data_IF_141198573097
#
_entry.id   IF_141198573097
#
_cell.length_a   1.000
_cell.length_b   1.000
_cell.length_c   1.000
_cell.angle_alpha   90.00
_cell.angle_beta   90.00
_cell.angle_gamma   90.00
#
_symmetry.space_group_name_H-M   'P 1'
#
loop_
_entity.id
_entity.type
_entity.pdbx_description
1 polymer ?
#
# COMPACT_ATOMS: atom_id res chain seq x y z
N UNK A 1 22.24 -12.76 -19.49
CA UNK A 1 22.02 -11.65 -18.70
C UNK A 1 20.82 -12.09 -18.20
N UNK A 2 20.44 -11.95 -16.96
CA UNK A 2 18.84 -12.41 -16.81
C UNK A 2 18.60 -10.66 -16.20
N UNK A 3 16.96 -11.23 -16.88
CA UNK A 3 16.42 -9.63 -16.74
C UNK A 3 15.71 -9.86 -15.38
N UNK A 4 16.18 -8.37 -14.87
CA UNK A 4 16.50 -8.32 -13.33
C UNK A 4 15.04 -7.68 -13.34
N UNK A 5 14.00 -7.92 -12.11
CA UNK A 5 13.00 -7.48 -11.30
C UNK A 5 12.72 -6.16 -11.88
N UNK A 6 11.82 -5.92 -11.83
CA UNK A 6 11.04 -4.52 -11.57
C UNK A 6 11.17 -3.88 -10.54
N UNK A 7 11.09 -4.63 -9.74
CA UNK A 7 11.77 -4.23 -8.32
C UNK A 7 13.03 -3.98 -8.28
N UNK A 8 13.99 -4.82 -8.39
CA UNK A 8 15.43 -5.13 -9.13
C UNK A 8 15.45 -3.52 -9.11
N UNK A 9 14.76 -2.96 -10.70
CA UNK A 9 15.44 -2.00 -11.34
C UNK A 9 15.14 -0.48 -10.85
N UNK A 10 14.04 -1.07 -9.84
CA UNK A 10 13.16 0.60 -9.22
C UNK A 10 14.07 0.70 -7.67
N UNK A 11 14.70 -0.42 -6.92
CA UNK A 11 15.21 -0.72 -5.88
C UNK A 11 16.74 0.57 -5.07
N UNK A 12 17.22 1.36 -6.33
CA UNK A 12 18.16 2.57 -6.24
C UNK A 12 17.34 3.60 -5.46
N UNK A 13 16.70 4.10 -6.70
CA UNK A 13 15.72 5.09 -5.78
C UNK A 13 14.87 5.15 -5.19
N UNK A 14 14.45 3.65 -4.35
CA UNK A 14 13.79 3.61 -3.19
C UNK A 14 14.53 3.47 -2.72
N UNK A 15 15.84 3.70 -2.46
CA UNK A 15 16.73 3.50 -1.22
C UNK A 15 17.12 5.07 -1.26
N UNK A 16 17.31 5.69 -2.37
CA UNK A 16 17.47 6.95 -2.40
C UNK A 16 16.41 7.79 -1.97
N UNK A 17 15.31 7.52 -2.09
CA UNK A 17 13.99 8.03 -1.73
C UNK A 17 14.03 8.51 -0.11
N UNK A 18 14.22 6.52 0.29
CA UNK A 18 14.05 6.77 1.80
C UNK A 18 15.40 7.95 2.91
N UNK A 19 15.93 7.50 1.79
CA UNK A 19 17.32 8.94 2.67
C UNK A 19 16.85 9.96 2.46
N UNK A 20 15.86 10.52 0.86
CA UNK A 20 15.80 11.94 0.92
C UNK A 20 14.65 11.87 2.10
N UNK A 21 13.62 11.30 2.29
CA UNK A 21 12.78 11.03 3.22
C UNK A 21 13.31 11.43 5.00
N UNK A 22 14.12 10.93 5.25
CA UNK A 22 14.43 10.74 6.48
C UNK A 22 15.27 11.84 6.57
N UNK A 23 16.06 12.34 5.58
CA UNK A 23 16.75 14.03 5.43
C UNK A 23 16.08 14.47 5.63
N UNK A 24 14.62 14.88 4.99
CA UNK A 24 13.72 16.20 5.62
C UNK A 24 13.40 15.99 6.97
N UNK A 25 12.70 15.01 7.62
CA UNK A 25 12.58 14.58 8.70
C UNK A 25 13.52 15.16 9.93
N UNK A 26 14.73 14.62 9.64
CA UNK A 26 15.72 15.14 10.39
C UNK A 26 16.47 16.70 10.72
N UNK A 27 15.87 17.25 9.67
CA UNK A 27 16.06 18.67 9.11
C UNK A 27 15.38 19.24 10.07
N UNK A 28 13.72 19.04 9.94
CA UNK A 28 12.66 19.59 10.73
C UNK A 28 12.51 19.25 11.72
N UNK A 29 13.53 18.06 12.34
CA UNK A 29 13.16 17.77 13.84
C UNK A 29 14.14 18.87 14.50
N UNK A 30 15.55 18.67 13.76
CA UNK A 30 16.64 19.28 14.82
C UNK A 30 16.49 21.03 14.95
N UNK A 31 15.79 21.59 13.61
CA UNK A 31 15.57 22.82 13.58
C UNK A 31 13.57 23.41 14.24
N UNK A 32 13.31 22.59 14.94
CA UNK A 32 12.44 22.50 16.07
C UNK A 32 12.67 22.19 17.34
N UNK A 33 13.61 21.52 17.44
CA UNK A 33 14.06 20.86 19.09
C UNK A 33 15.67 21.12 18.92
N UNK A 34 16.35 22.03 19.33
CA UNK A 34 17.79 21.91 18.61
C UNK A 34 18.38 21.51 20.21
N UNK A 35 17.30 21.03 21.58
CA UNK A 35 17.55 20.51 22.23
C UNK A 35 18.17 18.84 22.41
N UNK A 36 17.70 18.71 21.08
CA UNK A 36 17.60 16.71 20.94
C UNK A 36 19.15 16.84 20.54
N UNK A 37 20.20 16.10 20.52
CA UNK A 37 21.09 15.82 20.67
C UNK A 37 21.12 15.62 19.30
N UNK A 38 22.24 15.81 18.22
CA UNK A 38 22.94 14.70 17.16
C UNK A 38 22.90 13.62 17.31
N UNK A 39 23.75 12.80 18.29
CA UNK A 39 23.66 11.45 18.82
C UNK A 39 22.78 10.87 18.87
N UNK A 40 21.65 11.17 18.53
CA UNK A 40 20.11 10.61 18.55
C UNK A 40 20.73 9.85 17.10
N UNK A 41 21.52 10.26 16.14
CA UNK A 41 21.08 9.79 14.81
C UNK A 41 21.92 8.42 14.68
N UNK A 42 21.93 7.30 15.45
CA UNK A 42 22.29 6.21 15.52
C UNK A 42 22.44 5.31 14.22
N UNK A 43 21.20 5.26 13.48
CA UNK A 43 20.62 4.45 12.70
C UNK A 43 20.18 4.73 11.48
N UNK A 44 19.89 5.60 11.53
CA UNK A 44 18.60 7.07 10.43
C UNK A 44 17.59 6.52 10.55
N UNK A 45 17.02 5.29 10.55
CA UNK A 45 15.65 4.27 10.40
C UNK A 45 14.63 5.45 11.25
N UNK A 46 15.44 6.25 12.48
CA UNK A 46 14.03 6.89 13.20
C UNK A 46 13.41 8.10 12.88
N UNK A 47 14.12 8.53 11.80
CA UNK A 47 13.66 9.15 11.05
C UNK A 47 12.49 8.95 10.14
N UNK A 48 12.59 7.81 9.45
CA UNK A 48 11.36 6.92 8.84
C UNK A 48 10.23 6.63 9.54
N UNK A 49 10.23 7.52 11.14
CA UNK A 49 8.94 6.61 11.89
C UNK A 49 7.58 7.85 11.46
N UNK A 50 6.55 7.12 11.36
CA UNK A 50 5.49 7.71 10.59
C UNK A 50 4.87 8.68 11.50
N UNK A 51 5.02 8.39 12.72
CA UNK A 51 4.71 9.36 13.52
C UNK A 51 4.90 10.94 13.09
N UNK A 52 6.25 10.65 13.20
CA UNK A 52 6.88 12.32 12.49
C UNK A 52 6.19 12.69 11.40
N UNK A 53 6.17 11.99 10.24
CA UNK A 53 5.54 12.64 9.57
C UNK A 53 4.29 13.30 9.38
N UNK A 54 3.37 12.36 10.57
CA UNK A 54 1.97 12.68 10.57
C UNK A 54 2.24 14.37 11.56
N UNK A 55 3.33 14.50 12.43
CA UNK A 55 3.63 15.75 13.51
C UNK A 55 3.82 16.70 12.70
N UNK A 56 4.88 16.48 11.51
CA UNK A 56 5.45 17.30 10.83
C UNK A 56 4.60 18.27 9.55
N UNK A 57 3.78 17.03 8.72
CA UNK A 57 2.87 17.81 8.06
C UNK A 57 1.52 17.94 9.04
N UNK A 58 1.27 17.99 10.44
CA UNK A 58 0.12 18.49 10.93
C UNK A 58 0.01 19.93 10.76
N UNK A 59 -1.28 20.91 10.43
CA UNK A 59 -0.99 22.28 10.24
C UNK A 59 -1.51 22.90 11.81
N UNK A 60 -1.85 22.51 12.80
CA UNK A 60 -1.92 22.32 14.15
C UNK A 60 -1.21 21.72 14.98
N UNK A 61 0.31 21.08 14.64
CA UNK A 61 0.81 20.27 15.07
C UNK A 61 0.52 20.52 16.61
N UNK A 62 1.36 21.70 17.30
CA UNK A 62 1.78 22.60 18.39
C UNK A 62 0.68 22.15 19.52
N UNK A 63 -0.77 22.07 18.97
CA UNK A 63 -2.06 21.99 19.64
C UNK A 63 -2.85 20.59 19.91
N UNK A 64 -2.40 19.95 19.06
CA UNK A 64 -3.01 18.60 19.08
C UNK A 64 -2.03 17.09 19.44
N UNK A 65 -0.30 17.81 20.28
CA UNK A 65 -0.02 16.75 21.00
C UNK A 65 1.08 18.02 21.80
N UNK A 66 1.13 18.14 23.43
CA UNK A 66 1.52 19.23 23.62
C UNK A 66 3.26 18.67 24.28
N UNK A 67 3.19 17.35 24.22
CA UNK A 67 4.60 16.90 24.31
C UNK A 67 5.56 17.21 23.12
N UNK A 68 6.97 17.35 23.44
CA UNK A 68 7.90 17.07 22.17
C UNK A 68 7.60 16.09 21.65
N UNK A 69 8.66 16.44 20.00
CA UNK A 69 8.70 15.32 19.28
C UNK A 69 9.83 14.22 19.79
N UNK A 70 10.36 14.92 20.75
CA UNK A 70 11.77 13.99 21.49
C UNK A 70 10.84 13.07 22.24
N UNK A 71 9.89 13.27 23.20
CA UNK A 71 9.09 12.20 23.53
C UNK A 71 8.10 11.25 22.79
N UNK A 72 7.74 11.45 21.43
CA UNK A 72 7.23 10.83 20.81
C UNK A 72 8.11 10.02 20.12
N UNK A 73 9.80 9.70 20.54
CA UNK A 73 10.28 9.04 19.81
C UNK A 73 10.88 8.30 21.07
N UNK A 74 10.59 8.92 22.28
CA UNK A 74 11.18 8.02 23.64
C UNK A 74 9.77 7.24 24.42
N UNK A 75 9.01 7.81 23.89
CA UNK A 75 7.93 6.70 24.31
C UNK A 75 7.22 5.80 23.12
N UNK A 76 8.24 5.03 22.40
CA UNK A 76 8.26 4.18 21.59
C UNK A 76 6.95 3.38 21.61
N UNK A 77 6.79 3.49 22.99
CA UNK A 77 5.65 2.14 23.37
C UNK A 77 4.10 2.89 23.79
N UNK A 78 3.59 3.40 23.06
CA UNK A 78 2.58 3.81 24.03
C UNK A 78 1.57 2.92 24.73
N UNK A 79 1.28 2.73 26.31
CA UNK A 79 0.73 1.84 26.87
C UNK A 79 -0.40 0.75 26.36
N UNK A 80 -0.89 1.31 25.20
CA UNK A 80 -1.71 1.19 24.44
C UNK A 80 -1.60 -0.12 22.80
N UNK A 81 -0.08 0.41 22.47
CA UNK A 81 -0.10 -0.48 21.36
C UNK A 81 1.07 -1.93 22.34
N UNK A 82 1.13 -1.06 23.39
CA UNK A 82 1.75 -2.74 24.51
C UNK A 82 0.68 -3.60 24.53
N UNK A 83 -0.45 -3.18 24.47
CA UNK A 83 -1.26 -4.27 24.72
C UNK A 83 -1.95 -5.02 23.67
N UNK A 84 -1.74 -4.38 22.53
CA UNK A 84 -2.45 -5.25 21.03
C UNK A 84 -0.68 -5.60 20.49
N UNK A 85 0.24 -5.35 20.92
CA UNK A 85 1.52 -5.87 20.90
C UNK A 85 2.00 -7.06 21.39
N UNK A 86 1.44 -7.35 22.66
CA UNK A 86 0.99 -8.82 23.42
C UNK A 86 0.51 -9.40 22.71
N UNK A 87 -1.02 -9.31 22.43
CA UNK A 87 -1.36 -10.05 21.43
C UNK A 87 -1.00 -10.22 19.81
N UNK A 88 -0.24 -9.38 19.58
CA UNK A 88 0.75 -9.51 17.86
C UNK A 88 1.54 -10.59 18.31
N UNK A 89 1.17 -11.60 17.28
CA UNK A 89 1.99 -12.92 16.98
C UNK A 89 3.75 -12.20 16.81
N UNK A 90 4.75 -13.18 17.07
CA UNK A 90 6.27 -12.25 17.53
C UNK A 90 6.72 -12.32 16.25
N UNK A 91 5.85 -12.09 14.93
CA UNK A 91 6.34 -12.62 13.28
C UNK A 91 6.14 -11.53 12.34
N UNK A 92 5.26 -11.13 12.89
CA UNK A 92 5.26 -9.40 12.31
C UNK A 92 6.40 -7.87 12.19
N UNK A 93 6.57 -7.62 10.90
CA UNK A 93 7.81 -7.29 11.31
C UNK A 93 7.62 -5.81 11.76
N UNK A 94 6.07 -5.69 11.53
CA UNK A 94 5.30 -4.02 11.73
C UNK A 94 4.36 -3.74 13.53
N UNK A 95 4.52 -2.45 13.77
CA UNK A 95 3.62 -2.53 14.71
C UNK A 95 2.22 -2.72 14.29
N UNK A 96 1.45 -3.03 15.19
CA UNK A 96 -0.16 -2.76 14.85
C UNK A 96 -0.63 -1.43 15.60
N UNK A 97 -1.27 -0.64 15.32
CA UNK A 97 -1.33 1.19 16.31
C UNK A 97 -2.84 0.76 15.95
N UNK A 98 -3.20 1.18 16.88
CA UNK A 98 -5.02 2.16 17.13
C UNK A 98 -4.84 3.12 16.54
N UNK A 99 -6.38 3.16 15.54
CA UNK A 99 -6.64 4.39 14.62
C UNK A 99 -7.09 5.72 15.37
N UNK A 100 -7.26 5.66 16.75
CA UNK A 100 -7.08 6.34 17.64
C UNK A 100 -6.09 7.46 17.94
N UNK A 101 -5.34 7.17 17.31
CA UNK A 101 -4.09 8.03 18.06
C UNK A 101 -4.06 9.54 17.46
N UNK A 102 -4.07 10.28 18.13
CA UNK A 102 -3.83 11.73 18.01
C UNK A 102 -3.64 11.97 15.92
N UNK A 103 -2.24 11.91 16.28
CA UNK A 103 -2.04 12.29 15.11
C UNK A 103 -1.98 11.74 13.90
N UNK A 104 -2.73 10.29 13.61
CA UNK A 104 -3.04 9.69 12.81
C UNK A 104 -4.80 10.20 12.38
N UNK A 105 -5.32 10.70 13.19
CA UNK A 105 -6.89 11.21 13.29
C UNK A 105 -7.26 11.68 12.02
N UNK A 106 -6.43 12.84 11.87
CA UNK A 106 -6.88 13.63 10.69
C UNK A 106 -6.45 12.62 9.48
N UNK A 107 -5.71 11.73 8.82
CA UNK A 107 -5.89 11.19 8.05
C UNK A 107 -6.88 10.56 6.98
N UNK A 108 -7.97 10.09 8.25
CA UNK A 108 -8.72 9.48 7.94
C UNK A 108 -10.10 10.44 7.31
N UNK A 109 -9.97 11.87 7.86
CA UNK A 109 -11.00 12.67 6.92
C UNK A 109 -10.12 13.15 6.02
N UNK A 110 -8.79 13.43 5.87
CA UNK A 110 -8.24 13.81 4.72
C UNK A 110 -8.31 12.89 3.16
N UNK A 111 -8.87 11.37 3.74
CA UNK A 111 -8.83 10.34 3.16
C UNK A 111 -10.64 9.67 2.84
N UNK A 112 -11.32 10.86 3.71
CA UNK A 112 -12.62 10.84 3.40
C UNK A 112 -13.55 10.94 4.33
N UNK A 113 -14.95 11.34 3.97
CA UNK A 113 -15.93 11.67 5.63
C UNK A 113 -15.57 10.55 6.08
N UNK A 114 -15.17 10.59 7.76
CA UNK A 114 -15.48 9.67 8.09
C UNK A 114 -16.26 9.78 9.44
N UNK A 115 -17.50 8.19 9.67
CA UNK A 115 -18.27 8.25 10.42
C UNK A 115 -17.86 7.87 12.35
N UNK A 116 -18.74 6.90 12.15
CA UNK A 116 -17.66 6.01 13.48
C UNK A 116 -16.52 5.26 13.49
N UNK A 117 -15.46 5.75 13.82
CA UNK A 117 -14.60 4.64 13.57
C UNK A 117 -13.82 3.64 14.93
N UNK A 118 -14.10 2.41 14.07
CA UNK A 118 -13.93 1.35 15.53
C UNK A 118 -12.14 1.46 15.18
N UNK A 119 -11.18 1.55 16.11
CA UNK A 119 -9.83 1.35 15.72
C UNK A 119 -9.23 -0.19 16.51
N UNK A 120 -9.84 -0.95 16.75
CA UNK A 120 -9.59 -1.84 17.13
C UNK A 120 -9.93 -2.96 16.90
N UNK A 121 -8.53 -3.83 16.23
CA UNK A 121 -7.75 -4.67 15.27
C UNK A 121 -8.63 -6.34 16.36
N UNK A 122 -9.07 -7.28 15.49
CA UNK A 122 -9.55 -8.50 16.27
C UNK A 122 -8.35 -9.72 16.22
N UNK A 123 -9.14 -10.47 16.92
CA UNK A 123 -7.90 -11.89 16.91
C UNK A 123 -7.70 -12.21 15.40
N UNK A 124 -9.03 -12.10 14.89
CA UNK A 124 -9.19 -12.71 13.37
C UNK A 124 -8.33 -11.79 12.34
N UNK A 125 -8.61 -10.78 12.81
CA UNK A 125 -7.94 -9.62 11.93
C UNK A 125 -6.30 -10.11 11.62
N UNK A 126 -5.86 -10.17 12.86
CA UNK A 126 -4.65 -10.38 13.55
C UNK A 126 -3.91 -11.35 12.88
N UNK A 127 -4.59 -12.73 13.34
CA UNK A 127 -4.53 -14.16 12.22
C UNK A 127 -4.73 -14.09 10.89
N UNK A 128 -5.32 -13.19 10.53
CA UNK A 128 -5.41 -13.37 8.83
C UNK A 128 -4.65 -11.96 8.29
N UNK A 129 -3.97 -11.28 8.84
CA UNK A 129 -2.97 -10.48 8.32
C UNK A 129 -1.66 -11.31 8.53
N UNK A 130 -1.19 -11.82 9.78
CA UNK A 130 0.44 -12.94 9.65
C UNK A 130 0.27 -13.94 8.76
N UNK A 131 -1.04 -14.29 8.61
CA UNK A 131 -0.88 -15.41 7.49
C UNK A 131 -1.34 -15.10 6.22
N UNK A 132 -1.44 -13.64 5.93
CA UNK A 132 -0.69 -13.28 4.71
C UNK A 132 0.60 -12.72 4.31
N UNK A 133 1.34 -12.04 5.43
CA UNK A 133 2.50 -11.95 5.48
C UNK A 133 3.30 -13.06 5.40
N UNK A 134 2.96 -14.37 5.84
CA UNK A 134 3.38 -15.71 5.60
C UNK A 134 3.19 -16.00 3.87
N UNK A 135 2.10 -15.66 3.60
CA UNK A 135 2.19 -15.91 2.01
C UNK A 135 3.23 -15.25 1.31
N UNK A 136 2.86 -13.73 1.63
CA UNK A 136 4.20 -13.30 0.93
C UNK A 136 5.81 -13.47 1.47
N UNK A 137 5.68 -13.45 2.24
CA UNK A 137 7.42 -13.97 2.74
C UNK A 137 7.74 -15.49 1.66
N UNK A 138 6.76 -16.00 1.24
CA UNK A 138 6.72 -17.32 0.33
C UNK A 138 6.76 -16.83 -0.86
N UNK A 139 5.83 -16.17 -1.61
CA UNK A 139 5.69 -16.17 -2.54
C UNK A 139 6.89 -14.86 -3.36
N UNK A 140 7.01 -14.11 -2.81
CA UNK A 140 7.43 -12.76 -2.96
C UNK A 140 8.38 -12.29 -2.34
N UNK A 141 9.55 -12.81 -1.86
CA UNK A 141 10.46 -12.03 -0.24
C UNK A 141 11.33 -11.21 -1.25
N UNK A 142 11.55 -10.66 -2.06
CA UNK A 142 12.01 -9.57 -2.81
C UNK A 142 11.27 -8.29 -2.69
N UNK A 143 9.79 -8.16 -2.76
CA UNK A 143 8.96 -7.51 -1.90
C UNK A 143 8.64 -7.52 -0.33
N UNK A 144 8.64 -8.74 -0.17
CA UNK A 144 8.58 -8.41 1.73
C UNK A 144 9.88 -7.44 2.22
N UNK A 145 11.24 -7.74 1.58
CA UNK A 145 12.16 -6.76 2.28
C UNK A 145 12.23 -5.46 1.89
N UNK A 146 11.47 -5.31 1.06
CA UNK A 146 11.38 -3.85 0.19
C UNK A 146 10.03 -3.09 2.02
N UNK A 147 8.94 -4.04 1.60
CA UNK A 147 8.28 -3.56 2.99
C UNK A 147 8.73 -3.77 4.52
N UNK A 148 9.66 -4.68 4.65
CA UNK A 148 10.22 -4.63 5.99
C UNK A 148 11.06 -2.99 5.98
N UNK A 149 11.63 -2.82 5.41
CA UNK A 149 12.32 -1.71 5.23
C UNK A 149 11.89 -0.45 5.27
N UNK A 150 10.74 -0.50 4.79
CA UNK A 150 9.88 0.66 4.60
C UNK A 150 8.75 1.05 5.65
N UNK A 151 7.81 -0.04 5.97
CA UNK A 151 6.84 0.36 6.88
C UNK A 151 7.04 -0.08 8.16
N UNK A 152 6.61 0.35 8.91
CA UNK A 152 6.72 0.43 10.52
C UNK A 152 5.59 0.38 10.96
N UNK A 153 4.34 1.12 10.67
CA UNK A 153 2.89 0.48 11.19
C UNK A 153 1.77 0.06 10.50
N UNK A 154 0.98 -0.80 11.01
CA UNK A 154 -0.51 -1.45 10.11
C UNK A 154 -1.52 -1.07 11.00
N UNK A 155 -2.41 0.31 10.25
CA UNK A 155 -3.39 0.47 11.71
C UNK A 155 -5.09 -0.18 10.88
N UNK A 156 -5.38 -0.91 11.86
CA UNK A 156 -6.56 -1.77 11.34
C UNK A 156 -7.65 -0.83 11.84
N UNK A 157 -8.66 -0.91 11.12
CA UNK A 157 -9.91 0.51 11.42
C UNK A 157 -11.05 -0.75 10.66
N UNK A 158 -12.66 -0.11 11.05
CA UNK A 158 -14.05 -0.19 10.44
C UNK A 158 -14.20 1.05 10.25
N UNK A 159 -14.75 1.49 8.61
CA UNK A 159 -15.58 2.70 9.36
C UNK A 159 -16.60 2.40 7.49
N UNK A 160 -17.57 3.09 7.51
CA UNK A 160 -18.25 2.72 5.38
C UNK A 160 -17.10 3.54 4.82
N UNK A 161 -16.43 4.77 5.52
CA UNK A 161 -15.38 5.34 5.12
C UNK A 161 -14.60 6.01 5.64
N UNK A 162 -12.94 5.95 4.85
CA UNK A 162 -12.58 5.97 3.74
C UNK A 162 -12.60 4.83 3.73
N UNK A 163 -11.91 3.66 2.24
CA UNK A 163 -11.11 2.85 1.94
C UNK A 163 -10.12 2.74 2.79
N UNK A 164 -9.34 1.25 2.34
CA UNK A 164 -7.87 0.98 2.75
C UNK A 164 -7.46 2.33 2.32
N UNK A 165 -6.10 2.65 3.02
CA UNK A 165 -5.45 4.07 2.25
C UNK A 165 -3.67 3.48 2.68
N UNK A 166 -2.68 4.48 2.03
CA UNK A 166 -1.49 4.90 2.68
C UNK A 166 -1.49 6.32 2.05
N UNK A 167 -1.02 7.44 3.29
CA UNK A 167 -0.79 8.63 2.75
C UNK A 167 1.04 9.21 2.96
N UNK A 168 1.71 10.18 2.57
CA UNK A 168 3.04 10.32 2.11
C UNK A 168 3.23 11.20 3.82
N UNK A 169 2.17 11.73 4.08
CA UNK A 169 1.66 12.61 5.36
C UNK A 169 2.17 11.35 6.33
N UNK A 170 1.98 10.38 6.65
CA UNK A 170 2.42 9.51 7.41
C UNK A 170 3.19 7.82 6.32
N UNK A 171 4.44 8.71 5.75
CA UNK A 171 5.24 7.82 4.96
C UNK A 171 5.52 6.38 6.37
N UNK A 172 5.36 5.34 5.64
CA UNK A 172 5.49 3.92 6.31
C UNK A 172 4.59 3.61 7.16
N UNK A 173 3.69 3.93 7.15
CA UNK A 173 1.94 3.30 7.86
C UNK A 173 1.06 3.27 6.50
N UNK A 174 0.26 2.23 7.03
CA UNK A 174 -0.90 2.01 6.07
C UNK A 174 -2.24 1.56 7.20
N UNK A 175 -3.12 1.99 6.29
CA UNK A 175 -4.18 1.77 6.83
C UNK A 175 -5.17 1.12 6.41
N UNK A 176 -5.66 -0.25 6.98
CA UNK A 176 -6.42 -1.23 6.56
C UNK A 176 -7.82 -1.33 7.03
N UNK A 177 -8.94 -0.96 5.80
CA UNK A 177 -9.88 -0.96 6.30
C UNK A 177 -10.61 -2.28 6.30
N UNK A 178 -10.84 -2.83 7.75
CA UNK A 178 -11.36 -4.18 7.77
C UNK A 178 -12.85 -4.25 7.80
N UNK A 179 -14.05 -3.41 7.88
CA UNK A 179 -15.18 -3.52 6.41
C UNK A 179 -15.28 -3.51 5.45
N UNK A 180 -14.50 -4.06 4.67
CA UNK A 180 -14.25 -3.82 3.39
C UNK A 180 -14.20 -5.63 2.79
N UNK A 181 -13.39 -6.31 3.71
CA UNK A 181 -13.02 -7.65 3.40
C UNK A 181 -12.73 -8.50 4.49
N UNK A 182 -12.31 -9.43 4.63
CA UNK A 182 -12.02 -10.47 5.98
C UNK A 182 -11.41 -11.52 5.26
N UNK A 183 -10.58 -12.47 6.35
CA UNK A 183 -9.64 -13.55 5.25
C UNK A 183 -8.61 -13.06 5.06
N UNK A 184 -7.69 -13.81 4.65
CA UNK A 184 -5.77 -14.06 4.30
C UNK A 184 -5.94 -13.54 2.89
N UNK A 185 -7.04 -13.69 2.37
CA UNK A 185 -6.37 -13.72 1.00
C UNK A 185 -6.95 -11.65 0.57
N UNK A 186 -8.11 -10.95 1.44
CA UNK A 186 -8.63 -9.62 1.65
C UNK A 186 -6.82 -9.02 2.38
N UNK A 187 -6.56 -9.63 3.08
CA UNK A 187 -5.87 -9.28 3.79
C UNK A 187 -3.90 -9.23 3.21
N UNK A 188 -3.78 -10.46 2.32
CA UNK A 188 -3.09 -10.57 1.12
C UNK A 188 -2.63 -9.24 0.39
N UNK A 189 -4.02 -9.11 -0.49
CA UNK A 189 -4.28 -7.90 -1.22
C UNK A 189 -4.34 -6.58 -0.25
N UNK A 190 -4.19 -6.36 0.50
CA UNK A 190 -4.24 -5.09 1.67
C UNK A 190 -3.02 -4.87 1.80
N UNK A 191 -1.63 -5.70 1.62
CA UNK A 191 -0.60 -5.71 2.18
C UNK A 191 0.22 -5.50 0.62
N UNK A 192 -0.23 -6.05 -0.24
CA UNK A 192 0.25 -5.49 -1.61
C UNK A 192 0.36 -4.40 -1.93
N UNK A 193 -1.20 -3.62 -1.74
CA UNK A 193 -1.61 -2.50 -2.23
C UNK A 193 -1.13 -1.50 -1.08
N UNK A 194 -1.45 -1.50 -0.29
CA UNK A 194 -1.07 -0.53 0.92
C UNK A 194 0.21 -0.16 0.73
N UNK A 195 1.27 -1.50 1.31
CA UNK A 195 2.67 -1.07 1.47
C UNK A 195 3.17 -0.83 -0.15
N UNK A 196 2.53 -1.56 -1.30
CA UNK A 196 2.79 -0.83 -2.67
C UNK A 196 3.10 0.53 -3.01
N UNK A 197 1.89 1.80 -2.11
CA UNK A 197 2.07 3.02 -2.17
C UNK A 197 3.17 3.51 -1.05
N UNK A 198 3.16 2.97 -0.08
CA UNK A 198 4.59 3.38 0.64
C UNK A 198 5.54 3.11 -0.12
N UNK A 199 6.21 1.86 -0.64
CA UNK A 199 7.05 1.77 -1.64
C UNK A 199 7.66 2.68 -2.88
N UNK A 200 6.41 2.66 -3.55
CA UNK A 200 6.21 3.31 -4.62
C UNK A 200 6.33 5.15 -4.15
N UNK A 201 6.19 5.88 -3.30
CA UNK A 201 6.24 7.27 -2.90
C UNK A 201 7.65 7.41 -2.58
N UNK A 202 8.23 6.38 -1.71
CA UNK A 202 10.05 6.18 -1.90
C UNK A 202 10.50 6.41 -3.26
N UNK A 203 10.13 5.32 -3.87
CA UNK A 203 10.95 5.19 -5.49
C UNK A 203 10.52 6.55 -6.26
N UNK A 204 9.82 7.00 -5.98
CA UNK A 204 9.09 8.92 -6.68
C UNK A 204 9.07 9.62 -5.65
N UNK A 205 9.84 10.03 -4.78
CA UNK A 205 10.54 11.35 -4.37
C UNK A 205 10.17 12.58 -5.33
N UNK A 206 11.06 12.02 -6.06
CA UNK A 206 11.06 13.61 -7.33
C UNK A 206 10.29 12.53 -8.36
N UNK A 207 8.84 12.84 -8.57
CA UNK A 207 7.99 12.32 -9.26
C UNK A 207 8.04 13.93 -11.26
N UNK A 208 8.44 14.46 -11.03
CA UNK A 208 9.19 15.22 -11.99
C UNK A 208 10.18 14.99 -13.16
N UNK A 209 10.98 14.09 -12.06
CA UNK A 209 11.53 12.99 -13.14
C UNK A 209 10.74 12.15 -14.14
N UNK A 210 9.94 11.79 -14.04
CA UNK A 210 8.93 10.46 -14.79
C UNK A 210 8.40 11.31 -15.67
N UNK A 211 7.66 12.74 -15.57
CA UNK A 211 6.48 13.24 -16.39
C UNK A 211 7.13 14.87 -17.26
N UNK A 212 6.67 14.30 -18.19
CA UNK A 212 7.19 15.78 -19.36
C UNK A 212 6.02 17.16 -18.69
N UNK A 213 4.93 16.81 -18.19
CA UNK A 213 4.12 17.38 -17.49
C UNK A 213 4.30 17.63 -16.11
N UNK A 214 3.75 18.92 -15.13
CA UNK A 214 3.60 18.69 -14.17
C UNK A 214 2.85 17.21 -13.38
N UNK A 215 3.12 16.51 -12.16
CA UNK A 215 2.50 15.36 -11.95
C UNK A 215 1.09 15.55 -11.33
N UNK A 216 1.04 16.62 -11.22
CA UNK A 216 -0.60 16.89 -10.94
C UNK A 216 -1.61 17.35 -11.98
N UNK A 217 -1.00 16.89 -13.26
CA UNK A 217 -1.95 17.48 -14.46
C UNK A 217 -2.97 16.67 -14.32
N UNK A 218 -4.36 16.95 -14.52
CA UNK A 218 -5.69 16.09 -14.71
C UNK A 218 -5.33 15.50 -16.07
N UNK A 219 -5.90 14.38 -16.04
CA UNK A 219 -6.15 13.36 -17.69
C UNK A 219 -7.11 13.16 -17.72
N UNK A 220 -7.93 13.70 -18.70
CA UNK A 220 -9.33 13.32 -19.68
C UNK A 220 -9.58 12.36 -19.51
N UNK A 221 -10.40 11.71 -19.21
CA UNK A 221 -11.01 10.43 -19.42
C UNK A 221 -10.63 9.43 -18.29
N UNK A 222 -9.81 9.58 -17.89
CA UNK A 222 -9.08 8.79 -16.19
C UNK A 222 -9.85 9.42 -15.28
N UNK A 223 -10.99 8.52 -14.69
CA UNK A 223 -11.92 9.51 -13.50
C UNK A 223 -11.66 8.17 -12.52
N UNK A 224 -11.73 8.97 -11.15
CA UNK A 224 -12.34 7.57 -9.84
C UNK A 224 -13.25 7.42 -10.21
N UNK A 225 -13.80 6.18 -8.84
CA UNK A 225 -14.69 6.16 -9.06
C UNK A 225 -15.74 7.24 -8.42
N UNK A 226 -15.37 8.56 -8.16
CA UNK A 226 -16.30 9.68 -7.67
C UNK A 226 -16.75 10.54 -9.07
N UNK A 227 -15.77 9.55 -9.97
CA UNK A 227 -16.16 10.50 -11.29
C UNK A 227 -15.20 11.64 -11.51
N UNK A 228 -14.15 12.05 -10.66
CA UNK A 228 -13.13 13.16 -10.37
C UNK A 228 -11.46 12.42 -11.52
N UNK A 229 -11.52 13.42 -12.07
CA UNK A 229 -10.15 13.09 -12.74
C UNK A 229 -9.46 13.10 -12.08
N UNK A 230 -8.67 12.10 -12.22
CA UNK A 230 -6.90 11.84 -11.93
C UNK A 230 -6.09 12.28 -12.22
N UNK A 231 -4.88 12.56 -11.56
CA UNK A 231 -3.54 12.89 -12.10
C UNK A 231 -2.78 12.43 -12.46
N UNK A 232 -2.04 12.52 -13.25
CA UNK A 232 -0.93 12.04 -14.36
C UNK A 232 -0.21 10.77 -13.47
N UNK A 233 0.21 11.53 -11.88
CA UNK A 233 1.40 10.87 -11.21
C UNK A 233 0.19 9.76 -9.89
N UNK A 234 -0.87 9.99 -9.92
CA UNK A 234 -2.12 8.87 -9.36
C UNK A 234 -2.31 7.59 -10.42
N UNK A 235 -2.31 7.71 -11.94
CA UNK A 235 -2.50 6.82 -12.50
C UNK A 235 -0.92 5.92 -12.49
N UNK A 236 0.11 6.72 -12.76
CA UNK A 236 1.21 5.85 -12.58
C UNK A 236 1.42 5.00 -11.57
N UNK A 237 0.83 5.77 -10.22
CA UNK A 237 0.69 5.19 -9.18
C UNK A 237 -0.05 3.92 -8.89
N UNK A 238 -1.12 4.18 -9.86
CA UNK A 238 -2.05 3.07 -9.74
C UNK A 238 -1.85 1.67 -10.18
N UNK A 239 -1.02 2.01 -11.59
CA UNK A 239 -0.43 0.85 -12.27
C UNK A 239 0.83 0.33 -11.63
N UNK A 240 1.47 0.74 -11.12
CA UNK A 240 2.50 0.18 -10.22
C UNK A 240 1.88 -0.57 -8.50
N UNK A 241 0.89 -0.42 -8.31
CA UNK A 241 0.53 -0.87 -6.78
C UNK A 241 -0.52 -1.90 -7.92
N UNK A 242 -0.67 -1.94 -8.98
CA UNK A 242 -2.01 -3.23 -9.39
C UNK A 242 -0.96 -3.95 -10.07
N UNK A 243 0.53 -3.89 -10.52
CA UNK A 243 1.76 -4.62 -10.78
C UNK A 243 2.08 -5.32 -9.61
N UNK A 244 2.41 -5.01 -8.46
CA UNK A 244 2.84 -5.93 -6.91
C UNK A 244 1.60 -6.75 -7.22
N UNK A 245 0.60 -6.23 -7.00
CA UNK A 245 -0.37 -7.12 -6.37
C UNK A 245 -0.86 -8.46 -7.12
N UNK A 246 -0.76 -8.10 -8.60
CA UNK A 246 -0.78 -8.97 -9.81
C UNK A 246 0.20 -9.96 -9.64
N UNK A 247 1.69 -9.47 -9.19
CA UNK A 247 2.70 -10.30 -9.28
C UNK A 247 2.80 -11.40 -7.66
N UNK A 248 2.09 -10.75 -6.52
CA UNK A 248 2.07 -11.48 -5.56
C UNK A 248 1.08 -12.70 -5.57
N UNK A 249 -0.18 -11.84 -6.05
CA UNK A 249 -1.15 -13.19 -6.74
C UNK A 249 -1.01 -13.80 -7.41
N UNK A 250 0.33 -14.30 -8.51
CA UNK A 250 0.32 -14.78 -9.79
C UNK A 250 0.77 -15.93 -8.80
N UNK A 251 2.07 -15.17 -8.27
CA UNK A 251 3.43 -16.52 -7.49
C UNK A 251 2.58 -17.11 -6.52
N UNK A 252 1.53 -16.74 -5.58
CA UNK A 252 1.06 -17.61 -4.56
C UNK A 252 0.18 -18.70 -5.61
N UNK A 253 -0.57 -18.49 -6.89
CA UNK A 253 -1.26 -19.15 -7.28
C UNK A 253 -0.30 -20.52 -7.92
N UNK A 254 0.52 -19.99 -8.26
CA UNK A 254 2.01 -20.70 -9.09
C UNK A 254 2.26 -21.94 -8.00
N UNK A 255 2.85 -21.21 -6.80
CA UNK A 255 3.10 -21.91 -5.75
C UNK A 255 2.29 -22.78 -5.17
N UNK A 256 0.82 -23.24 -5.49
CA UNK A 256 0.10 -23.53 -4.73
C UNK A 256 -0.07 -23.37 -3.28
N UNK A 257 0.10 -21.78 -2.94
CA UNK A 257 -0.12 -21.67 -1.36
C UNK A 257 -0.99 -21.40 -0.65
N UNK A 258 -2.36 -21.53 -1.82
CA UNK A 258 -3.91 -21.43 -1.06
C UNK A 258 -4.60 -22.17 -1.95
N UNK A 259 -5.59 -23.15 -1.28
CA UNK A 259 -6.40 -23.70 -2.02
C UNK A 259 -8.23 -23.81 -1.66
N UNK A 260 -9.12 -24.61 -2.32
CA UNK A 260 -10.34 -24.39 -2.18
C UNK A 260 -10.65 -22.77 -2.10
N UNK A 261 -11.76 -22.23 -1.15
CA UNK A 261 -12.68 -21.23 -1.46
C UNK A 261 -11.52 -20.10 -1.60
N UNK A 262 -10.25 -20.02 -1.03
CA UNK A 262 -9.25 -18.79 -1.18
C UNK A 262 -8.55 -19.17 -2.24
N UNK A 263 -8.29 -20.10 -2.78
CA UNK A 263 -7.90 -19.99 -4.18
C UNK A 263 -8.81 -19.82 -5.41
N UNK A 264 -9.72 -19.62 -4.95
CA UNK A 264 -11.00 -19.13 -5.78
C UNK A 264 -11.17 -17.74 -5.57
N UNK A 265 -10.92 -17.22 -4.72
CA UNK A 265 -11.36 -15.89 -4.27
C UNK A 265 -9.96 -15.01 -4.87
N UNK A 266 -8.27 -15.66 -4.96
CA UNK A 266 -7.11 -15.37 -4.96
C UNK A 266 -7.13 -15.27 -6.85
N UNK A 267 -8.18 -16.09 -7.54
CA UNK A 267 -8.29 -16.28 -8.78
C UNK A 267 -8.76 -15.01 -9.67
N UNK A 268 -10.10 -15.08 -8.55
CA UNK A 268 -11.52 -13.89 -9.04
C UNK A 268 -10.38 -12.27 -8.72
N UNK A 269 -9.75 -11.76 -7.65
CA UNK A 269 -8.89 -10.89 -7.64
C UNK A 269 -7.99 -10.97 -8.49
N UNK A 270 -7.44 -11.69 -8.91
CA UNK A 270 -6.18 -11.35 -9.68
C UNK A 270 -6.93 -10.89 -11.59
N UNK A 271 -7.87 -11.54 -11.63
CA UNK A 271 -8.10 -11.31 -12.83
C UNK A 271 -9.01 -9.81 -13.02
N UNK A 272 -9.24 -9.42 -11.67
CA UNK A 272 -9.86 -7.69 -11.69
C UNK A 272 -8.85 -6.94 -11.91
N UNK A 273 -7.72 -7.43 -10.91
CA UNK A 273 -6.34 -6.27 -11.09
C UNK A 273 -5.72 -5.96 -12.40
N UNK A 274 -5.64 -7.59 -13.08
CA UNK A 274 -4.69 -7.38 -14.48
C UNK A 274 -6.14 -6.67 -15.44
N UNK A 275 -7.58 -7.04 -15.18
CA UNK A 275 -8.30 -6.06 -15.87
C UNK A 275 -7.82 -4.20 -15.96
N UNK A 276 -7.92 -3.63 -14.46
CA UNK A 276 -7.38 -2.69 -14.01
C UNK A 276 -6.52 -2.08 -14.83
N UNK A 277 -5.06 -2.92 -14.49
CA UNK A 277 -3.74 -3.18 -14.64
C UNK A 277 -3.69 -2.61 -16.67
N UNK A 278 -4.53 -3.30 -16.93
CA UNK A 278 -4.74 -3.10 -18.42
C UNK A 278 -5.36 -1.95 -18.90
N UNK A 279 -6.45 -1.49 -18.25
CA UNK A 279 -6.37 0.06 -18.52
C UNK A 279 -6.10 1.34 -17.97
N UNK A 280 -5.93 0.75 -17.18
CA UNK A 280 -4.54 2.07 -16.64
C UNK A 280 -3.29 2.37 -17.53
N UNK A 281 -2.98 1.34 -17.74
CA UNK A 281 -1.56 1.66 -18.76
C UNK A 281 -1.76 2.20 -20.00
N UNK A 282 -2.83 1.71 -20.23
CA UNK A 282 -3.88 2.21 -21.70
C UNK A 282 -3.99 3.35 -21.51
N UNK A 283 -4.61 3.93 -20.61
CA UNK A 283 -4.75 5.09 -20.65
C UNK A 283 -3.73 6.32 -20.49
N UNK A 284 -2.69 5.99 -19.89
CA UNK A 284 -1.70 6.53 -19.41
C UNK A 284 -0.82 6.92 -20.72
N UNK A 285 -0.71 5.56 -21.46
CA UNK A 285 -0.04 5.45 -22.57
C UNK A 285 -0.12 6.57 -23.97
N UNK A 286 -1.78 6.45 -23.73
CA UNK A 286 -2.85 7.42 -24.68
C UNK A 286 -2.33 8.73 -24.68
N UNK A 287 -1.95 9.36 -23.11
CA UNK A 287 -1.56 11.07 -23.00
C UNK A 287 -0.28 11.27 -23.72
N UNK A 288 0.84 10.64 -23.80
CA UNK A 288 1.88 11.05 -24.14
C UNK A 288 2.49 12.08 -23.28
N UNK A 289 2.38 11.66 -22.03
CA UNK A 289 3.07 12.56 -20.85
C UNK A 289 4.53 12.51 -20.36
N UNK A 290 4.79 11.57 -20.74
CA UNK A 290 5.97 10.66 -19.92
C UNK A 290 7.47 11.39 -20.41
N UNK A 291 8.31 11.47 -19.25
CA UNK A 291 9.56 11.81 -20.03
C UNK A 291 10.51 10.61 -20.71
N UNK A 292 12.19 10.71 -20.45
CA UNK A 292 12.47 9.75 -21.25
C UNK A 292 12.76 8.74 -20.41
N UNK A 293 13.09 9.03 -18.57
CA UNK A 293 12.99 8.23 -17.38
C UNK A 293 11.50 7.42 -17.56
N UNK A 294 10.36 8.76 -17.30
CA UNK A 294 9.17 7.66 -17.38
C UNK A 294 8.90 6.62 -18.40
N UNK A 295 9.10 7.08 -19.73
CA UNK A 295 8.62 5.89 -20.98
C UNK A 295 9.33 4.82 -20.62
N UNK A 296 10.96 4.58 -20.38
CA UNK A 296 11.48 3.59 -19.89
C UNK A 296 11.03 2.45 -18.42
N UNK A 297 10.38 3.36 -17.61
CA UNK A 297 9.42 2.93 -16.52
C UNK A 297 8.27 2.05 -17.47
N UNK A 298 7.45 3.03 -17.94
CA UNK A 298 6.55 2.28 -18.54
C UNK A 298 6.92 0.94 -19.47
N UNK A 299 7.75 1.14 -19.71
CA UNK A 299 8.00 -0.23 -20.75
C UNK A 299 8.61 -1.05 -19.81
N UNK A 300 9.25 -1.07 -18.85
CA UNK A 300 8.81 -2.21 -17.99
C UNK A 300 7.67 -2.60 -17.25
N UNK A 301 6.70 -1.61 -17.15
CA UNK A 301 5.91 -2.13 -16.52
C UNK A 301 4.83 -2.83 -17.51
N UNK A 302 4.79 -2.74 -19.17
CA UNK A 302 3.70 -3.16 -20.22
C UNK A 302 4.62 -4.41 -20.34
N UNK A 303 6.03 -5.18 -20.30
CA UNK A 303 6.31 -6.34 -20.13
C UNK A 303 6.24 -7.05 -19.18
N UNK A 304 6.11 -6.74 -18.22
CA UNK A 304 5.56 -6.82 -16.59
C UNK A 304 4.27 -7.51 -16.86
N UNK A 305 3.41 -6.65 -17.24
CA UNK A 305 1.84 -6.73 -18.08
C UNK A 305 1.62 -7.79 -18.70
N UNK A 306 2.67 -8.03 -19.59
CA UNK A 306 2.23 -8.86 -20.67
C UNK A 306 2.57 -10.34 -20.27
N UNK A 307 3.69 -10.19 -19.29
CA UNK A 307 4.22 -11.48 -18.69
C UNK A 307 3.05 -12.04 -17.91
N UNK A 308 2.62 -11.29 -16.99
CA UNK A 308 1.80 -11.60 -15.75
C UNK A 308 0.18 -12.02 -16.83
N UNK A 309 0.04 -11.80 -17.79
CA UNK A 309 -1.57 -11.68 -18.13
C UNK A 309 -1.46 -13.20 -18.95
N UNK A 310 -0.11 -13.47 -19.97
CA UNK A 310 0.14 -14.56 -20.59
C UNK A 310 0.32 -15.57 -19.46
N UNK A 311 0.88 -15.34 -18.70
CA UNK A 311 1.45 -16.29 -17.53
C UNK A 311 0.35 -17.52 -16.34
N UNK A 312 -0.88 -16.30 -16.59
CA UNK A 312 -2.29 -16.71 -16.32
C UNK A 312 -3.51 -16.71 -16.45
N UNK A 313 -3.35 -16.49 -17.72
CA UNK A 313 -4.43 -16.62 -18.91
C UNK A 313 -5.05 -18.06 -18.51
N UNK A 314 -4.47 -18.96 -18.61
CA UNK A 314 -5.27 -20.34 -18.86
C UNK A 314 -6.25 -20.15 -17.02
N UNK A 315 -5.32 -20.39 -16.31
CA UNK A 315 -5.98 -19.72 -15.01
C UNK A 315 -7.00 -19.55 -14.60
N UNK A 316 -6.97 -18.01 -15.74
CA UNK A 316 -8.22 -17.36 -15.47
C UNK A 316 -9.20 -16.57 -16.57
N UNK A 317 -9.06 -17.93 -17.38
CA UNK A 317 -9.99 -18.07 -18.68
C UNK A 317 -11.36 -18.31 -18.02
N UNK A 318 -11.93 -17.50 -18.61
CA UNK A 318 -13.78 -17.72 -18.49
C UNK A 318 -14.23 -16.93 -16.72
N UNK A 319 -13.28 -16.42 -16.44
CA UNK A 319 -14.04 -15.21 -15.28
C UNK A 319 -14.86 -14.60 -15.80
N UNK A 320 -15.48 -14.30 -14.80
CA UNK A 320 -16.22 -13.40 -15.46
C UNK A 320 -16.62 -12.05 -14.12
N UNK A 321 -16.43 -10.81 -14.63
CA UNK A 321 -16.39 -10.18 -13.56
C UNK A 321 -17.08 -9.00 -13.96
N UNK A 322 -18.61 -9.30 -14.28
CA UNK A 322 -19.33 -8.80 -14.64
C UNK A 322 -20.54 -7.73 -13.50
N UNK A 323 -20.55 -6.97 -12.88
CA UNK A 323 -20.92 -5.89 -11.99
C UNK A 323 -20.23 -6.28 -10.60
N UNK A 324 -18.95 -6.61 -11.30
CA UNK A 324 -17.60 -5.41 -9.36
C UNK A 324 -17.59 -4.87 -9.52
N UNK A 325 -17.78 -4.36 -8.19
CA UNK A 325 -17.75 -2.68 -8.04
C UNK A 325 -16.15 -2.09 -7.82
N UNK A 326 -15.89 -1.16 -7.59
CA UNK A 326 -14.36 -0.59 -7.47
C UNK A 326 -13.47 -1.48 -6.67
N UNK A 327 -14.29 -1.76 -5.40
CA UNK A 327 -13.32 -2.63 -4.38
C UNK A 327 -13.99 -4.00 -4.70
N UNK A 328 -13.38 -5.19 -4.79
CA UNK A 328 -13.60 -6.19 -5.36
C UNK A 328 -14.01 -6.64 -3.91
N UNK A 329 -15.52 -7.47 -4.79
CA UNK A 329 -16.61 -8.52 -4.06
C UNK A 329 -16.69 -9.37 -4.52
N UNK A 330 -16.48 -10.55 -2.93
CA UNK A 330 -16.38 -11.49 -3.59
C UNK A 330 -17.58 -12.89 -3.51
N UNK A 331 -18.33 -12.01 -2.59
CA UNK A 331 -19.70 -12.52 -2.67
C UNK A 331 -20.70 -12.00 -4.29
N UNK A 332 -20.25 -10.50 -4.55
CA UNK A 332 -20.67 -11.04 -6.06
C UNK A 332 -19.66 -11.49 -6.99
N UNK A 333 -18.43 -11.46 -6.96
CA UNK A 333 -17.36 -13.03 -7.90
C UNK A 333 -18.40 -14.04 -8.06
N UNK A 334 -18.63 -14.52 -6.68
CA UNK A 334 -19.16 -15.64 -6.65
C UNK A 334 -20.78 -16.08 -7.19
N UNK A 335 -21.75 -14.76 -7.02
CA UNK A 335 -22.98 -14.71 -7.69
C UNK A 335 -22.47 -15.04 -9.37
N UNK A 336 -21.90 -15.02 -10.17
CA UNK A 336 -21.40 -14.44 -11.41
C UNK A 336 -20.37 -15.79 -11.79
N UNK A 337 -20.02 -16.47 -10.71
CA UNK A 337 -18.71 -17.58 -10.66
C UNK A 337 -19.00 -18.00 -10.06
N UNK A 338 -20.52 -18.92 -10.09
CA UNK A 338 -20.50 -20.19 -8.83
C UNK A 338 -19.66 -20.97 -8.76
N UNK A 339 -19.19 -21.79 -7.56
CA UNK A 339 -17.97 -22.77 -7.36
C UNK A 339 -18.83 -23.90 -8.25
N UNK A 340 -17.80 -24.75 -8.35
CA UNK A 340 -17.93 -26.00 -9.38
C UNK A 340 -18.29 -27.14 -8.97
N UNK A 341 -19.94 -27.72 -8.53
CA UNK A 341 -20.54 -28.63 -8.28
C UNK A 341 -22.08 -27.50 -6.98
N UNK A 342 -21.73 -26.45 -6.66
CA UNK A 342 -22.62 -25.61 -6.06
C UNK A 342 -23.86 -25.30 -6.91
N UNK A 343 -24.85 -25.99 -7.56
CA UNK A 343 -26.03 -25.62 -8.18
C UNK A 343 -26.68 -24.62 -7.12
N UNK A 344 -26.92 -23.44 -7.54
CA UNK A 344 -28.12 -22.39 -7.00
C UNK A 344 -29.38 -22.86 -6.79
#
# INVERSE_FOLDING_TARGET
>A
MGIKTILEYLTPDFHKGQQELAGVIRSLLFKSHPDIPESFDQGGDIFLEPLLFAYFTHPQRKAVWENSPGELLLRHEDAQDSALSKECPARLPFKITNASHPLLRRLFCEAGQVGELDGIATSKDLSSLENSWGLILRAYPEYAGLVEECVRRIVIFRASRPNSFAALSAHGAVFINASQGAGSIFFLEELLHQCGHVIFGAMTVRPERLFSVHPQTLLPGSNTPSGEPRTAYVVLHAIFTEMVMAEGFGRCLEMRLVEGDAQYELKGRLAYILQRYAEDLTDLLAQNIMSDAGLSLIEQLTEEFKRLASRHYEALRGVNLTGQPYVFDYSQFLRVNPLPGCSV
#
